data_IF_850425264615
#
_entry.id   IF_850425264615
#
_cell.length_a   1.000
_cell.length_b   1.000
_cell.length_c   1.000
_cell.angle_alpha   90.00
_cell.angle_beta   90.00
_cell.angle_gamma   90.00
#
_symmetry.space_group_name_H-M   'P 1'
#
loop_
_entity.id
_entity.type
_entity.pdbx_description
1 polymer ?
#
# COMPACT_ATOMS: atom_id res chain seq x y z
N UNK A 1 23.63 6.41 -33.09
CA UNK A 1 24.47 7.62 -32.89
C UNK A 1 24.44 7.25 -30.95
N UNK A 2 26.00 7.21 -30.86
CA UNK A 2 25.88 7.01 -29.11
C UNK A 2 25.20 8.48 -28.66
N UNK A 3 24.89 8.31 -27.62
CA UNK A 3 24.10 9.40 -26.54
C UNK A 3 24.98 10.59 -26.39
N UNK A 4 25.30 11.68 -26.52
CA UNK A 4 26.20 12.51 -26.09
C UNK A 4 26.08 12.60 -24.25
N UNK A 5 27.52 12.40 -23.97
CA UNK A 5 28.20 11.98 -22.12
C UNK A 5 26.89 13.21 -21.93
N UNK A 6 26.61 14.45 -22.01
CA UNK A 6 25.55 15.47 -22.27
C UNK A 6 24.45 15.16 -21.58
N UNK A 7 24.12 14.76 -22.85
CA UNK A 7 22.27 13.84 -22.66
C UNK A 7 22.10 13.08 -21.92
N UNK A 8 23.13 12.09 -21.49
CA UNK A 8 23.00 11.48 -20.50
C UNK A 8 22.57 11.89 -19.25
N UNK A 9 23.70 12.69 -19.06
CA UNK A 9 23.67 13.48 -17.36
C UNK A 9 22.97 14.57 -17.40
N UNK A 10 21.86 15.10 -18.63
CA UNK A 10 20.80 15.56 -18.27
C UNK A 10 19.55 14.77 -18.06
N UNK A 11 19.48 13.60 -18.75
CA UNK A 11 18.48 12.49 -18.82
C UNK A 11 18.09 12.24 -16.93
N UNK A 12 20.01 11.88 -16.14
CA UNK A 12 20.04 11.16 -15.13
C UNK A 12 19.59 12.32 -14.02
N UNK A 13 20.00 13.99 -14.48
CA UNK A 13 19.67 14.79 -13.38
C UNK A 13 17.82 14.80 -13.48
N UNK A 14 17.47 14.97 -14.68
CA UNK A 14 16.16 15.00 -14.57
C UNK A 14 14.91 13.68 -13.99
N UNK A 15 15.45 12.12 -14.35
CA UNK A 15 15.52 11.56 -13.65
C UNK A 15 15.24 11.83 -11.75
N UNK A 16 16.74 12.17 -11.41
CA UNK A 16 16.88 11.94 -10.11
C UNK A 16 16.16 13.36 -9.67
N UNK A 17 15.41 14.39 -10.47
CA UNK A 17 14.84 15.61 -10.19
C UNK A 17 13.70 15.34 -9.09
N UNK A 18 12.48 14.49 -9.09
CA UNK A 18 11.70 14.28 -8.05
C UNK A 18 11.81 13.63 -6.64
N UNK A 19 13.54 12.88 -6.56
CA UNK A 19 14.23 12.48 -5.14
C UNK A 19 14.99 13.99 -4.66
N UNK A 20 15.26 15.27 -5.54
CA UNK A 20 15.65 15.89 -4.93
C UNK A 20 14.67 16.99 -4.32
N UNK A 21 13.32 16.68 -5.04
CA UNK A 21 12.07 17.65 -4.36
C UNK A 21 11.74 17.06 -3.19
N UNK A 22 12.02 15.57 -3.16
CA UNK A 22 11.09 14.50 -2.00
C UNK A 22 11.92 14.95 -1.15
N UNK A 23 13.37 15.23 -0.90
CA UNK A 23 13.93 15.24 0.38
C UNK A 23 13.78 16.08 1.39
N UNK A 24 13.40 17.59 0.89
CA UNK A 24 13.08 18.45 1.57
C UNK A 24 11.61 18.28 1.96
N UNK A 25 10.75 17.86 1.41
CA UNK A 25 9.80 17.53 1.71
C UNK A 25 9.09 16.46 3.01
N UNK A 26 9.83 15.62 2.63
CA UNK A 26 10.12 14.49 3.83
C UNK A 26 10.54 14.60 4.97
N UNK A 27 11.93 15.88 5.05
CA UNK A 27 11.65 16.46 6.21
C UNK A 27 10.77 17.12 6.98
N UNK A 28 10.34 18.05 5.93
CA UNK A 28 9.55 19.19 6.51
C UNK A 28 7.95 18.13 6.55
N UNK A 29 7.71 17.31 6.13
CA UNK A 29 6.43 16.32 7.19
C UNK A 29 7.26 15.92 8.20
N UNK A 30 8.40 15.24 8.80
CA UNK A 30 8.60 14.75 9.79
C UNK A 30 8.70 16.26 10.93
N UNK A 31 8.94 17.38 10.76
CA UNK A 31 8.81 18.29 11.67
C UNK A 31 7.48 18.85 11.69
N UNK A 32 6.30 18.35 10.71
CA UNK A 32 5.28 18.87 11.03
C UNK A 32 4.16 17.52 11.73
N UNK A 33 4.61 16.39 11.53
CA UNK A 33 4.35 15.41 12.17
C UNK A 33 4.07 15.57 14.08
N UNK A 34 5.09 16.44 14.31
CA UNK A 34 5.49 16.47 15.50
C UNK A 34 6.59 15.77 16.20
N UNK A 35 7.65 15.48 15.11
CA UNK A 35 8.81 15.14 16.15
C UNK A 35 9.83 16.15 17.21
N UNK A 36 9.23 16.39 17.37
CA UNK A 36 9.32 17.54 18.50
C UNK A 36 9.71 16.94 19.92
N UNK A 37 10.62 17.15 20.57
CA UNK A 37 10.72 16.27 21.93
C UNK A 37 10.01 16.52 23.07
N UNK A 38 8.83 17.89 22.95
CA UNK A 38 7.78 17.73 23.66
C UNK A 38 7.13 16.22 23.34
N UNK A 39 6.74 15.84 22.58
CA UNK A 39 6.12 14.81 22.18
C UNK A 39 6.40 13.09 22.31
N UNK A 40 7.85 13.29 22.52
CA UNK A 40 8.07 11.89 22.27
C UNK A 40 7.94 11.09 23.05
N UNK A 41 7.56 11.30 24.63
CA UNK A 41 6.81 10.77 25.48
C UNK A 41 5.52 10.39 25.20
N UNK A 42 4.65 10.95 24.42
CA UNK A 42 3.07 10.49 23.92
C UNK A 42 3.48 9.88 22.62
N UNK A 43 4.40 9.78 21.59
CA UNK A 43 4.63 8.50 20.82
C UNK A 43 5.87 7.48 21.37
N UNK A 44 6.15 7.33 22.23
CA UNK A 44 6.51 6.48 22.85
C UNK A 44 5.74 5.32 23.58
N UNK A 45 4.64 5.79 24.50
CA UNK A 45 3.66 5.72 24.88
C UNK A 45 2.50 4.93 23.82
N UNK A 46 2.24 5.38 22.85
CA UNK A 46 1.56 4.52 21.63
C UNK A 46 2.72 3.70 20.96
N UNK A 47 3.87 3.54 20.62
CA UNK A 47 4.99 2.83 20.29
C UNK A 47 4.82 1.06 21.06
N UNK A 48 4.35 1.94 22.74
CA UNK A 48 4.26 0.35 23.82
C UNK A 48 3.04 -0.08 23.69
N UNK A 49 2.18 0.36 22.83
CA UNK A 49 0.47 0.09 23.06
C UNK A 49 0.72 -1.18 21.34
N UNK A 50 1.25 -0.22 20.43
CA UNK A 50 1.42 -0.85 19.05
C UNK A 50 2.19 -2.12 19.38
N UNK A 51 3.64 -1.99 20.23
CA UNK A 51 4.21 -2.89 20.59
C UNK A 51 3.86 -4.51 21.25
N UNK A 52 2.68 -4.06 21.90
CA UNK A 52 2.15 -4.81 22.85
C UNK A 52 1.11 -6.27 21.91
N UNK A 53 0.64 -5.20 20.69
CA UNK A 53 0.16 -6.03 19.49
C UNK A 53 -1.53 -5.86 19.90
N UNK A 54 -1.72 -5.06 20.90
CA UNK A 54 -3.19 -4.77 21.34
C UNK A 54 -3.97 -3.76 20.17
N UNK A 55 -4.82 -3.59 19.75
CA UNK A 55 -5.94 -2.51 19.24
C UNK A 55 -5.64 -1.43 19.45
N UNK A 56 -5.84 -0.42 19.09
CA UNK A 56 -5.51 1.45 19.82
C UNK A 56 -7.25 1.40 20.15
N UNK A 57 -7.76 1.00 19.77
CA UNK A 57 -9.53 1.46 20.48
C UNK A 57 -9.30 1.23 21.62
N UNK A 58 -8.83 -0.24 22.85
CA UNK A 58 -8.61 -0.85 24.40
C UNK A 58 -7.65 0.13 24.52
N UNK A 59 -7.10 1.22 24.22
CA UNK A 59 -6.41 2.28 24.89
C UNK A 59 -6.65 3.88 24.67
N UNK A 60 -7.92 3.70 23.77
CA UNK A 60 -8.14 4.86 23.53
C UNK A 60 -7.99 5.88 24.90
N UNK A 61 -9.24 5.50 25.87
CA UNK A 61 -9.48 6.87 26.94
C UNK A 61 -7.71 7.00 27.74
N UNK A 62 -7.29 6.14 27.78
CA UNK A 62 -5.65 5.95 27.95
C UNK A 62 -4.61 7.60 27.06
N UNK A 63 -4.73 6.74 26.03
CA UNK A 63 -4.48 7.82 25.09
C UNK A 63 -4.50 8.92 25.15
N UNK A 64 -5.61 9.30 25.05
CA UNK A 64 -6.59 10.56 25.44
C UNK A 64 -6.31 11.72 26.67
N UNK A 65 -6.60 10.64 27.51
CA UNK A 65 -5.97 11.17 28.83
C UNK A 65 -4.34 11.68 28.84
N UNK A 66 -3.33 10.70 27.92
CA UNK A 66 -2.03 11.11 28.19
C UNK A 66 -1.57 12.48 27.18
N UNK A 67 -2.70 12.07 25.88
CA UNK A 67 -2.53 13.56 25.05
C UNK A 67 -2.91 14.85 25.45
N UNK A 68 -4.01 15.06 26.40
CA UNK A 68 -4.49 15.92 27.10
C UNK A 68 -3.62 16.29 28.29
N UNK A 69 -2.55 15.25 28.87
CA UNK A 69 -1.72 15.59 29.78
C UNK A 69 -0.38 16.53 29.26
N UNK A 70 -0.15 16.26 28.06
CA UNK A 70 0.79 17.06 27.66
C UNK A 70 0.55 17.85 26.49
N UNK A 71 -1.15 18.59 26.77
CA UNK A 71 -1.47 19.83 25.64
C UNK A 71 -1.40 19.30 24.40
N UNK A 72 -1.38 17.77 23.74
CA UNK A 72 -1.55 17.72 22.04
C UNK A 72 -3.06 17.64 21.84
N UNK A 73 -2.82 18.78 20.72
CA UNK A 73 -4.41 18.89 20.13
C UNK A 73 -4.85 17.41 19.48
N UNK A 74 -6.11 17.18 19.33
CA UNK A 74 -6.77 16.28 18.94
C UNK A 74 -6.07 15.67 17.56
N UNK A 75 -6.00 16.99 16.70
CA UNK A 75 -5.86 16.66 14.97
C UNK A 75 -3.97 16.45 15.13
N UNK A 76 -3.34 16.73 16.13
CA UNK A 76 -1.43 16.34 16.53
C UNK A 76 -1.09 15.22 16.56
N UNK A 77 -2.54 14.52 17.68
CA UNK A 77 -2.32 13.26 18.44
C UNK A 77 -3.13 12.67 16.84
N UNK A 78 -3.72 12.50 16.18
CA UNK A 78 -4.17 11.79 14.98
C UNK A 78 -3.08 11.80 13.96
N UNK A 79 -2.37 12.84 13.66
CA UNK A 79 -1.27 12.79 12.92
C UNK A 79 0.17 11.95 13.58
N UNK A 80 -0.07 12.28 14.91
CA UNK A 80 1.47 11.19 15.64
C UNK A 80 1.26 10.22 15.72
N UNK A 81 0.03 9.72 15.79
CA UNK A 81 -0.54 7.75 15.84
C UNK A 81 -0.76 7.39 14.04
N UNK A 82 -1.37 8.27 13.02
CA UNK A 82 -1.05 7.55 11.96
C UNK A 82 0.41 7.41 11.33
N UNK A 83 1.43 8.34 11.71
CA UNK A 83 2.64 8.28 11.16
C UNK A 83 2.83 7.35 12.33
N UNK A 84 2.87 6.40 13.16
CA UNK A 84 3.16 5.32 13.74
C UNK A 84 3.05 4.51 12.98
N UNK A 85 1.58 3.88 12.70
CA UNK A 85 0.50 2.98 11.90
C UNK A 85 1.60 2.27 10.52
N UNK A 86 1.28 4.08 9.54
CA UNK A 86 1.67 3.87 8.31
C UNK A 86 2.91 5.17 7.70
N UNK A 87 3.71 4.52 8.46
CA UNK A 87 4.81 5.87 8.14
C UNK A 87 5.18 6.09 6.67
N UNK A 88 5.36 7.14 6.49
CA UNK A 88 5.44 7.65 5.05
C UNK A 88 7.25 7.87 5.09
N UNK A 89 7.48 6.35 3.76
CA UNK A 89 8.70 6.31 3.27
C UNK A 89 9.15 7.81 2.28
N UNK A 90 10.36 7.29 1.67
CA UNK A 90 10.41 8.53 0.28
C UNK A 90 10.01 8.42 -0.57
N UNK A 91 9.51 6.89 -0.94
CA UNK A 91 8.82 6.62 -1.88
C UNK A 91 7.19 7.56 -2.30
N UNK A 92 6.71 7.92 -1.08
CA UNK A 92 5.60 8.58 -1.01
C UNK A 92 5.76 10.35 -1.33
N UNK A 93 6.79 10.82 -1.09
CA UNK A 93 7.42 11.74 -1.52
C UNK A 93 7.73 12.16 -3.01
N UNK A 94 8.12 11.37 -3.41
CA UNK A 94 8.56 11.17 -4.83
C UNK A 94 7.25 11.72 -5.78
N UNK A 95 6.03 11.11 -5.20
CA UNK A 95 4.56 11.63 -5.55
C UNK A 95 3.91 12.74 -5.63
N UNK A 96 4.21 13.09 -4.55
CA UNK A 96 3.99 14.54 -4.11
C UNK A 96 3.61 15.46 -5.10
N UNK A 97 4.33 15.91 -5.98
CA UNK A 97 4.01 16.62 -7.05
C UNK A 97 2.96 16.64 -7.75
N UNK A 98 2.77 15.21 -7.90
CA UNK A 98 0.84 14.64 -8.56
C UNK A 98 0.39 14.66 -7.79
N UNK A 99 0.35 14.32 -6.02
CA UNK A 99 -0.66 14.28 -5.18
C UNK A 99 -1.11 15.91 -5.28
N UNK A 100 -0.42 16.88 -5.66
CA UNK A 100 -0.82 18.16 -4.88
C UNK A 100 -1.82 18.72 -6.45
N UNK A 101 -1.32 18.39 -7.62
CA UNK A 101 -2.00 18.80 -9.09
C UNK A 101 -3.16 18.06 -8.95
N UNK A 102 -3.58 16.44 -8.33
CA UNK A 102 -4.43 15.62 -8.84
C UNK A 102 -6.06 16.51 -8.71
N UNK A 103 -6.12 17.32 -7.87
CA UNK A 103 -7.92 17.41 -7.64
C UNK A 103 -8.21 18.61 -9.10
N UNK A 104 -6.83 19.27 -8.99
CA UNK A 104 -6.96 19.82 -10.65
C UNK A 104 -7.40 19.26 -12.35
N UNK A 105 -6.91 17.90 -11.99
CA UNK A 105 -6.90 17.08 -13.02
C UNK A 105 -8.31 15.91 -12.61
N UNK A 106 -9.02 15.81 -11.68
CA UNK A 106 -10.02 15.03 -11.36
C UNK A 106 -11.12 15.21 -12.20
N UNK A 107 -11.48 15.81 -13.51
CA UNK A 107 -12.43 15.68 -14.72
C UNK A 107 -11.49 14.39 -15.35
N UNK A 108 -9.79 14.88 -15.98
CA UNK A 108 -9.41 13.66 -16.47
C UNK A 108 -9.56 12.08 -15.54
N UNK A 109 -9.15 12.40 -14.19
CA UNK A 109 -9.48 11.20 -13.48
C UNK A 109 -11.11 10.82 -13.40
N UNK A 110 -12.16 10.86 -13.35
CA UNK A 110 -13.39 10.67 -13.89
C UNK A 110 -13.33 9.99 -14.95
N UNK A 111 -13.00 10.48 -16.02
CA UNK A 111 -12.75 9.49 -17.43
C UNK A 111 -12.28 8.52 -17.06
N UNK A 112 -10.80 8.56 -16.94
CA UNK A 112 -10.22 6.86 -16.28
C UNK A 112 -11.15 6.14 -15.65
N UNK A 113 -11.85 6.61 -14.62
CA UNK A 113 -12.57 5.87 -13.92
C UNK A 113 -13.60 4.88 -14.93
N UNK A 114 -14.19 5.81 -15.38
CA UNK A 114 -14.75 4.98 -16.39
C UNK A 114 -14.94 4.19 -17.16
N UNK A 115 -13.52 3.83 -17.68
CA UNK A 115 -12.95 2.79 -18.36
C UNK A 115 -12.47 1.29 -17.40
N UNK A 116 -11.74 1.86 -16.12
CA UNK A 116 -11.03 1.47 -15.01
C UNK A 116 -11.84 0.34 -14.48
N UNK A 117 -13.33 0.87 -14.46
CA UNK A 117 -14.39 0.23 -13.32
C UNK A 117 -15.09 -0.41 -13.74
N UNK A 118 -15.10 -1.11 -15.11
CA UNK A 118 -15.82 -2.47 -15.51
C UNK A 118 -14.19 -3.48 -15.40
N UNK A 119 -13.29 -3.06 -15.59
CA UNK A 119 -11.89 -3.95 -15.41
C UNK A 119 -11.78 -4.73 -14.26
N UNK A 120 -11.88 -3.50 -13.02
CA UNK A 120 -12.02 -3.90 -10.79
C UNK A 120 -13.05 -4.63 -11.26
N UNK A 121 -14.32 -4.50 -12.00
CA UNK A 121 -15.38 -5.65 -11.69
C UNK A 121 -15.59 -6.86 -12.40
N UNK A 122 -14.64 -6.77 -13.40
CA UNK A 122 -13.77 -8.30 -14.09
C UNK A 122 -13.56 -8.88 -13.18
N UNK A 123 -12.09 -8.06 -12.93
CA UNK A 123 -11.23 -8.68 -11.79
C UNK A 123 -11.89 -8.84 -10.18
N UNK A 124 -12.40 -8.63 -9.88
CA UNK A 124 -13.44 -8.34 -8.77
C UNK A 124 -14.05 -9.91 -8.30
N UNK A 125 -15.15 -9.96 -10.15
CA UNK A 125 -15.87 -11.05 -10.09
C UNK A 125 -14.84 -12.30 -9.99
N UNK A 126 -13.50 -12.71 -11.03
CA UNK A 126 -12.77 -13.77 -11.22
C UNK A 126 -12.52 -13.68 -9.78
N UNK A 127 -11.61 -12.94 -9.34
CA UNK A 127 -11.19 -12.66 -8.21
C UNK A 127 -11.58 -13.44 -6.66
N UNK A 128 -12.89 -12.76 -6.48
CA UNK A 128 -13.77 -13.09 -5.56
C UNK A 128 -14.78 -13.86 -5.64
N UNK A 129 -16.07 -13.61 -6.76
CA UNK A 129 -17.05 -14.58 -7.04
C UNK A 129 -16.83 -15.86 -7.47
N UNK A 130 -16.06 -16.04 -8.21
CA UNK A 130 -15.22 -17.28 -8.74
C UNK A 130 -14.18 -17.87 -7.84
N UNK A 131 -14.15 -17.24 -6.31
CA UNK A 131 -13.23 -17.81 -5.22
C UNK A 131 -11.62 -17.95 -6.29
N UNK A 132 -11.10 -17.73 -7.25
CA UNK A 132 -10.20 -18.04 -7.76
C UNK A 132 -9.02 -17.14 -6.62
N UNK A 133 -8.69 -16.17 -5.42
CA UNK A 133 -8.40 -15.95 -4.99
C UNK A 133 -8.00 -17.00 -3.32
N UNK A 134 -9.44 -17.68 -2.97
CA UNK A 134 -9.53 -18.84 -2.31
C UNK A 134 -8.58 -20.05 -2.29
N UNK A 135 -8.96 -20.16 -3.91
CA UNK A 135 -7.91 -21.10 -4.46
C UNK A 135 -6.34 -20.67 -4.29
N UNK A 136 -5.77 -19.86 -4.83
CA UNK A 136 -4.68 -19.06 -4.62
C UNK A 136 -3.99 -19.31 -2.82
N UNK A 137 -4.90 -18.82 -1.87
CA UNK A 137 -4.52 -19.06 -0.76
C UNK A 137 -4.31 -20.72 -0.40
N UNK A 138 -5.08 -21.54 -0.91
CA UNK A 138 -5.44 -23.03 -0.74
C UNK A 138 -3.90 -23.65 -1.72
N UNK A 139 -3.75 -23.15 -2.71
CA UNK A 139 -2.26 -23.55 -3.22
C UNK A 139 -1.03 -23.42 -2.50
N UNK A 140 -1.10 -22.10 -1.77
CA UNK A 140 -0.09 -22.22 -1.10
C UNK A 140 0.03 -22.58 0.33
N UNK A 141 -0.84 -23.08 0.69
CA UNK A 141 -1.35 -23.89 2.15
C UNK A 141 -0.53 -25.24 1.51
N UNK A 142 -0.88 -25.73 0.46
CA UNK A 142 -0.85 -26.99 0.40
C UNK A 142 0.81 -27.05 0.02
N UNK A 143 1.67 -25.79 -0.66
CA UNK A 143 2.95 -26.02 -0.58
C UNK A 143 3.67 -25.92 0.20
N UNK A 144 3.39 -25.12 1.26
CA UNK A 144 4.23 -24.31 2.42
C UNK A 144 3.81 -25.21 4.00
N UNK A 145 2.49 -25.50 4.43
CA UNK A 145 2.03 -25.80 5.10
C UNK A 145 1.49 -24.84 6.26
N UNK A 146 1.48 -23.09 5.94
CA UNK A 146 1.26 -22.48 6.46
C UNK A 146 -0.31 -22.85 6.83
N UNK A 147 -0.31 -22.17 7.97
CA UNK A 147 -2.27 -21.99 8.94
C UNK A 147 -2.01 -20.41 8.04
N UNK A 148 -3.85 -20.66 8.12
CA UNK A 148 -4.31 -19.63 7.87
C UNK A 148 -4.89 -18.99 9.58
N UNK A 149 -4.95 -17.78 10.23
CA UNK A 149 -5.31 -17.44 11.02
C UNK A 149 -5.78 -16.21 11.61
N UNK A 150 -6.79 -15.89 12.33
CA UNK A 150 -7.11 -14.11 12.57
C UNK A 150 -6.22 -13.83 13.88
N UNK A 151 -5.75 -12.25 13.22
CA UNK A 151 -4.99 -11.63 14.51
C UNK A 151 -6.00 -10.33 14.15
N UNK A 152 -6.64 -9.71 15.06
CA UNK A 152 -6.97 -8.27 15.02
C UNK A 152 -6.13 -7.61 14.27
N UNK A 153 -6.71 -6.26 13.34
CA UNK A 153 -5.59 -5.35 13.46
C UNK A 153 -5.24 -3.75 14.13
N UNK A 154 -4.38 -3.34 14.35
CA UNK A 154 -4.05 -3.01 15.55
C UNK A 154 -4.10 -1.55 15.04
N UNK A 155 -4.56 -0.85 14.36
CA UNK A 155 -5.41 0.43 13.53
C UNK A 155 -6.69 0.39 14.14
N UNK A 156 -7.75 -0.42 14.34
CA UNK A 156 -8.96 -0.61 14.85
C UNK A 156 -9.07 0.29 16.50
N UNK A 157 -9.72 1.38 16.04
CA UNK A 157 -9.69 2.82 16.94
C UNK A 157 -8.95 3.96 16.51
N UNK A 158 -8.27 3.86 15.47
CA UNK A 158 -7.62 5.45 15.09
C UNK A 158 -8.55 6.34 14.29
N UNK A 159 -7.88 7.75 14.61
CA UNK A 159 -8.77 8.40 14.18
C UNK A 159 -8.44 8.49 12.43
N UNK A 160 -9.73 9.83 11.94
CA UNK A 160 -10.29 9.82 10.47
C UNK A 160 -8.77 10.20 9.78
N UNK A 161 -7.79 10.92 9.86
CA UNK A 161 -6.31 10.97 9.45
C UNK A 161 -6.11 9.85 8.77
N UNK A 162 -5.83 8.54 9.82
CA UNK A 162 -5.27 7.28 9.31
C UNK A 162 -5.55 7.04 8.03
N UNK A 163 -7.27 7.65 8.06
CA UNK A 163 -8.00 6.97 5.96
C UNK A 163 -7.09 7.54 4.76
N UNK A 164 -7.10 8.92 4.79
CA UNK A 164 -6.17 9.47 3.77
C UNK A 164 -4.46 9.08 3.82
N UNK A 165 -4.14 8.80 4.96
CA UNK A 165 -2.97 8.33 4.83
C UNK A 165 -2.49 7.13 4.47
N UNK A 166 -3.62 6.52 4.65
CA UNK A 166 -3.74 4.85 4.74
C UNK A 166 -3.67 4.70 3.02
N UNK A 167 -4.58 5.46 2.90
CA UNK A 167 -4.79 6.07 0.93
C UNK A 167 -3.43 5.90 0.19
N UNK A 168 -3.10 6.88 1.22
CA UNK A 168 -1.38 7.59 0.69
C UNK A 168 -0.46 6.92 0.53
N UNK A 169 -0.46 5.75 1.70
CA UNK A 169 0.51 4.64 1.76
C UNK A 169 0.44 3.94 1.03
N UNK A 170 -0.61 3.28 0.35
CA UNK A 170 -0.28 1.80 -0.28
C UNK A 170 -0.09 2.36 -1.82
N UNK A 171 -0.43 3.61 -2.05
CA UNK A 171 -0.18 4.26 -4.05
C UNK A 171 1.27 3.73 -4.25
N UNK A 172 2.12 4.49 -3.64
CA UNK A 172 3.62 3.73 -4.03
C UNK A 172 3.47 2.30 -5.19
N UNK A 173 3.18 1.66 -4.61
CA UNK A 173 2.77 0.17 -5.49
C UNK A 173 2.32 0.77 -6.59
N UNK A 174 0.99 1.05 -6.62
CA UNK A 174 0.00 1.41 -7.81
C UNK A 174 0.85 2.41 -8.65
N UNK A 175 1.55 2.97 -8.40
CA UNK A 175 2.48 4.27 -9.57
C UNK A 175 3.23 3.48 -10.04
N UNK A 176 4.44 2.78 -9.04
CA UNK A 176 5.23 2.01 -9.59
C UNK A 176 4.87 0.47 -10.29
N UNK A 177 3.97 0.38 -10.55
CA UNK A 177 3.45 -0.89 -11.26
C UNK A 177 2.96 -0.08 -12.46
N UNK A 178 2.66 1.12 -12.52
CA UNK A 178 2.24 1.98 -14.06
C UNK A 178 3.52 2.24 -14.78
N UNK A 179 4.61 2.81 -13.68
CA UNK A 179 5.56 3.21 -14.55
C UNK A 179 6.33 1.70 -14.79
N UNK A 180 6.37 0.44 -14.38
CA UNK A 180 6.84 -0.47 -14.38
C UNK A 180 6.21 -1.26 -16.10
N UNK A 181 5.07 -1.29 -16.00
CA UNK A 181 4.09 -1.72 -16.81
C UNK A 181 4.69 -0.76 -18.23
N UNK A 182 4.93 0.68 -18.33
CA UNK A 182 5.49 1.50 -19.07
C UNK A 182 6.80 0.76 -19.97
N UNK A 183 7.52 0.82 -19.13
CA UNK A 183 9.17 0.35 -19.60
C UNK A 183 9.03 -0.85 -19.89
N UNK A 184 8.19 -2.10 -19.49
CA UNK A 184 8.29 -3.08 -20.07
C UNK A 184 7.77 -3.28 -21.64
N UNK A 185 6.64 -2.54 -21.75
CA UNK A 185 6.20 -2.43 -22.97
C UNK A 185 6.80 -1.59 -23.79
N UNK A 186 7.36 -0.84 -23.36
CA UNK A 186 8.71 -0.16 -24.03
C UNK A 186 9.86 -0.75 -24.93
N UNK A 187 9.61 -2.26 -24.09
CA UNK A 187 10.85 -3.25 -24.32
C UNK A 187 10.02 -3.86 -25.75
N UNK A 188 8.86 -3.70 -25.81
CA UNK A 188 8.19 -4.61 -27.83
C UNK A 188 8.85 -4.03 -28.42
N UNK A 189 8.47 -4.43 -29.86
CA UNK A 189 9.11 -3.24 -31.20
C UNK A 189 8.00 -2.79 -32.06
N UNK A 190 7.26 -1.73 -30.86
CA UNK A 190 6.22 -1.06 -30.94
C UNK A 190 6.14 0.39 -31.46
N UNK A 191 5.55 1.08 -31.90
CA UNK A 191 5.98 2.87 -32.46
C UNK A 191 5.37 3.10 -30.80
N UNK A 192 4.99 4.03 -31.15
CA UNK A 192 5.16 5.16 -29.77
C UNK A 192 3.61 5.35 -29.00
N UNK A 193 2.96 5.00 -30.55
CA UNK A 193 1.11 5.55 -29.70
C UNK A 193 1.09 4.27 -29.29
N UNK A 194 1.67 2.77 -29.67
CA UNK A 194 1.06 1.78 -29.69
C UNK A 194 1.48 1.21 -28.22
N UNK A 195 2.87 1.67 -27.90
CA UNK A 195 3.86 1.37 -26.52
C UNK A 195 2.95 2.25 -25.94
N UNK A 196 2.03 3.38 -25.74
CA UNK A 196 1.46 4.08 -24.63
C UNK A 196 -0.24 3.87 -24.49
N UNK A 197 -0.61 3.30 -25.38
CA UNK A 197 -2.07 2.63 -25.66
C UNK A 197 -1.99 1.55 -24.92
N UNK A 198 -0.76 0.15 -25.40
CA UNK A 198 -0.80 -1.12 -24.71
C UNK A 198 -0.08 -1.36 -23.09
N UNK A 199 0.73 -0.04 -23.00
CA UNK A 199 1.72 0.18 -21.87
C UNK A 199 0.30 0.57 -20.87
N UNK A 200 -0.96 1.50 -21.43
CA UNK A 200 -2.20 1.97 -20.73
C UNK A 200 -2.61 0.76 -20.00
N UNK A 201 -3.45 0.34 -21.27
CA UNK A 201 -4.40 -0.60 -21.13
C UNK A 201 -3.36 -2.00 -19.96
N UNK A 202 -2.24 -2.47 -20.26
CA UNK A 202 -1.89 -3.53 -18.90
C UNK A 202 -1.66 -2.74 -17.56
N UNK A 203 -1.53 -1.78 -17.44
CA UNK A 203 -1.27 -0.80 -16.06
C UNK A 203 -2.45 -0.85 -15.64
N UNK A 204 -3.86 -0.57 -16.41
CA UNK A 204 -5.29 -0.66 -15.82
C UNK A 204 -5.76 -2.33 -15.36
N UNK A 205 -5.60 -3.42 -16.00
CA UNK A 205 -5.25 -4.70 -15.68
C UNK A 205 -4.45 -4.72 -14.43
N UNK A 206 -3.32 -4.33 -14.22
CA UNK A 206 -2.03 -4.63 -13.51
C UNK A 206 -2.41 -3.84 -12.16
N UNK A 207 -3.28 -2.79 -11.87
CA UNK A 207 -3.66 -1.72 -11.22
C UNK A 207 -5.27 -2.19 -10.69
N UNK A 208 -6.16 -2.85 -11.24
CA UNK A 208 -7.19 -3.43 -10.89
C UNK A 208 -7.02 -4.64 -10.53
N UNK A 209 -6.29 -5.71 -10.78
CA UNK A 209 -5.90 -6.57 -10.13
C UNK A 209 -5.31 -6.63 -8.52
N UNK A 210 -4.39 -5.28 -8.61
CA UNK A 210 -3.80 -5.44 -6.83
C UNK A 210 -4.18 -5.12 -6.41
N UNK A 211 -5.36 -4.03 -6.70
CA UNK A 211 -6.62 -2.97 -5.76
C UNK A 211 -7.54 -3.95 -5.57
N UNK A 212 -7.86 -4.84 -6.15
CA UNK A 212 -8.89 -6.20 -5.82
C UNK A 212 -8.48 -7.46 -4.64
N UNK A 213 -6.75 -7.38 -5.13
CA UNK A 213 -5.94 -8.91 -4.39
C UNK A 213 -6.31 -7.89 -2.55
N UNK A 214 -5.74 -6.51 -2.83
CA UNK A 214 -5.53 -5.41 -1.47
C UNK A 214 -6.42 -5.37 -0.90
N UNK A 215 -8.01 -5.11 -1.52
CA UNK A 215 -8.92 -4.92 -0.68
C UNK A 215 -9.02 -6.22 -0.20
N UNK A 216 -8.83 -7.43 -0.65
CA UNK A 216 -9.66 -8.90 -0.45
C UNK A 216 -8.36 -8.90 1.26
N UNK A 217 -7.17 -8.37 0.96
CA UNK A 217 -6.35 -9.18 1.87
C UNK A 217 -6.27 -7.95 2.96
N UNK A 218 -6.83 -6.74 3.27
CA UNK A 218 -6.76 -5.69 4.44
C UNK A 218 -7.76 -6.31 5.55
N UNK A 219 -7.29 -7.26 5.77
CA UNK A 219 -8.45 -7.80 6.66
C UNK A 219 -7.51 -8.49 8.03
N UNK A 220 -8.60 -9.20 8.70
CA UNK A 220 -7.44 -9.61 10.27
C UNK A 220 -6.91 -11.15 10.00
N UNK A 221 -6.78 -11.40 8.74
CA UNK A 221 -5.79 -12.95 8.31
C UNK A 221 -4.68 -12.83 8.69
N UNK A 222 -3.63 -13.78 8.60
CA UNK A 222 -2.38 -13.77 8.38
C UNK A 222 -1.97 -15.48 8.24
N UNK A 223 -1.01 -15.03 7.75
CA UNK A 223 -0.19 -16.60 7.33
C UNK A 223 0.54 -17.05 8.52
N UNK A 224 0.37 -18.22 8.92
CA UNK A 224 1.02 -19.10 10.05
C UNK A 224 2.31 -19.23 9.51
N UNK A 225 3.54 -18.97 9.33
CA UNK A 225 4.85 -19.92 9.54
C UNK A 225 5.19 -20.73 10.79
N UNK A 226 4.58 -22.11 10.74
CA UNK A 226 4.78 -22.91 12.00
C UNK A 226 6.55 -23.10 11.98
N UNK A 227 6.72 -23.44 10.98
CA UNK A 227 8.07 -23.97 10.86
C UNK A 227 9.15 -22.37 11.21
N UNK A 228 9.17 -21.46 10.55
CA UNK A 228 9.65 -20.53 11.08
C UNK A 228 9.34 -19.27 12.27
N UNK A 229 8.39 -19.83 12.94
CA UNK A 229 7.68 -18.84 13.71
C UNK A 229 7.48 -17.30 13.44
N UNK A 230 6.59 -17.31 12.08
CA UNK A 230 6.68 -16.10 11.25
C UNK A 230 5.19 -15.81 11.66
N UNK A 231 4.65 -14.76 11.32
CA UNK A 231 3.66 -14.13 11.24
C UNK A 231 3.76 -13.32 10.15
N UNK A 232 2.84 -13.58 8.78
CA UNK A 232 2.92 -12.38 7.96
C UNK A 232 1.45 -11.88 7.67
N UNK A 233 0.80 -10.82 7.60
CA UNK A 233 -0.33 -10.35 7.57
C UNK A 233 -0.33 -10.40 5.98
N UNK A 234 -1.69 -10.83 5.44
CA UNK A 234 -1.94 -11.42 4.23
C UNK A 234 -1.95 -10.27 3.48
N UNK A 235 -2.13 -8.95 3.13
CA UNK A 235 -1.91 -7.79 2.73
C UNK A 235 -0.59 -7.46 2.36
N UNK A 236 0.53 -7.88 3.90
CA UNK A 236 2.09 -7.48 3.23
C UNK A 236 2.92 -8.62 2.66
N UNK A 237 2.26 -9.68 2.94
CA UNK A 237 2.41 -10.62 2.07
C UNK A 237 2.55 -10.73 0.59
N UNK A 238 1.78 -9.88 -0.49
CA UNK A 238 1.65 -9.37 -1.73
C UNK A 238 2.24 -8.52 -1.85
N UNK A 239 2.71 -7.05 -0.88
CA UNK A 239 3.31 -6.41 -0.82
C UNK A 239 5.18 -6.42 -0.79
N UNK A 240 5.31 -7.54 0.20
CA UNK A 240 6.70 -7.65 0.03
C UNK A 240 6.91 -8.46 -1.27
N UNK A 241 5.86 -9.68 -1.94
CA UNK A 241 6.22 -10.24 -2.71
C UNK A 241 6.53 -8.82 -4.44
N UNK A 242 5.82 -7.98 -3.99
CA UNK A 242 5.83 -7.67 -5.73
C UNK A 242 6.59 -6.11 -5.70
N UNK A 243 7.01 -5.66 -4.17
CA UNK A 243 7.68 -4.53 -4.28
C UNK A 243 8.84 -4.74 -4.32
N UNK A 244 9.90 -6.03 -4.12
CA UNK A 244 11.26 -6.10 -4.29
C UNK A 244 11.12 -6.06 -6.72
N UNK A 245 10.22 -6.76 -6.66
CA UNK A 245 9.99 -7.21 -8.53
C UNK A 245 10.28 -6.25 -9.49
N UNK A 246 9.18 -5.03 -8.22
CA UNK A 246 8.69 -4.04 -9.30
C UNK A 246 9.77 -3.17 -9.26
N UNK A 247 10.46 -2.93 -7.87
CA UNK A 247 11.82 -1.68 -7.72
C UNK A 247 13.12 -2.02 -8.14
N UNK A 248 13.62 -3.74 -7.82
CA UNK A 248 14.64 -4.13 -9.11
C UNK A 248 14.23 -3.82 -10.66
N UNK A 249 13.53 -4.60 -10.91
CA UNK A 249 12.86 -4.48 -12.34
C UNK A 249 12.87 -2.72 -13.12
N UNK A 250 12.17 -1.74 -12.18
CA UNK A 250 12.51 -0.59 -12.14
C UNK A 250 13.72 0.33 -12.78
N UNK A 251 14.78 -0.50 -11.82
CA UNK A 251 16.15 0.19 -12.00
C UNK A 251 16.45 -0.69 -12.56
N UNK A 252 16.38 -1.96 -12.98
CA UNK A 252 17.52 -2.23 -14.25
C UNK A 252 16.94 -1.97 -15.66
N UNK A 253 15.69 -1.58 -15.54
CA UNK A 253 15.06 -1.41 -17.08
C UNK A 253 15.55 0.33 -17.50
N UNK A 254 15.19 1.23 -16.12
CA UNK A 254 15.75 2.51 -16.73
C UNK A 254 17.01 2.36 -16.89
N UNK A 255 18.13 1.49 -16.13
CA UNK A 255 19.09 2.33 -16.30
C UNK A 255 19.67 1.50 -17.85
N UNK A 256 18.96 0.51 -17.95
CA UNK A 256 19.11 -0.26 -19.52
C UNK A 256 18.78 0.43 -20.69
N UNK A 257 17.97 1.10 -20.01
CA UNK A 257 16.84 2.17 -21.62
C UNK A 257 17.93 3.48 -21.54
N UNK A 258 18.51 3.87 -20.49
CA UNK A 258 19.14 5.40 -20.65
C UNK A 258 20.55 5.02 -21.43
N UNK A 259 21.27 3.59 -21.33
CA UNK A 259 22.86 3.51 -21.21
C UNK A 259 22.38 2.84 -22.92
N UNK A 260 21.66 1.92 -23.29
CA UNK A 260 21.66 1.14 -24.28
C UNK A 260 20.52 1.64 -25.58
N UNK A 261 19.10 2.98 -25.05
CA UNK A 261 17.87 3.07 -25.85
C UNK A 261 18.24 3.55 -27.15
N UNK A 262 19.78 4.02 -27.58
CA UNK A 262 19.88 4.28 -29.00
C UNK A 262 20.46 3.59 -29.79
N UNK A 263 20.33 1.99 -29.49
CA UNK A 263 21.07 1.18 -30.16
C UNK A 263 19.98 -0.33 -29.93
N UNK A 264 18.79 -0.08 -29.03
CA UNK A 264 17.68 -0.71 -29.25
C UNK A 264 16.63 -0.73 -30.03
N UNK A 265 16.21 0.82 -30.13
CA UNK A 265 15.14 1.08 -30.99
C UNK A 265 15.48 2.37 -32.28
N UNK A 266 15.28 2.22 -33.24
CA UNK A 266 15.07 2.58 -34.41
C UNK A 266 14.22 3.77 -34.63
N UNK A 267 13.50 4.30 -33.33
CA UNK A 267 12.00 4.71 -33.56
C UNK A 267 12.74 6.16 -32.95
N UNK A 268 13.07 7.47 -33.26
CA UNK A 268 13.57 8.66 -33.19
C UNK A 268 13.18 9.33 -31.60
N UNK A 269 12.01 9.28 -31.35
CA UNK A 269 11.27 9.88 -30.19
C UNK A 269 11.90 8.90 -28.86
N UNK A 270 12.00 7.65 -28.46
CA UNK A 270 12.88 7.66 -27.30
C UNK A 270 14.29 6.75 -27.21
N UNK A 271 14.77 7.02 -28.31
CA UNK A 271 16.61 6.94 -28.83
C UNK A 271 16.89 8.05 -28.02
N UNK A 272 16.45 9.35 -27.93
CA UNK A 272 16.97 10.31 -26.98
C UNK A 272 16.85 10.08 -25.63
N UNK A 273 17.73 10.25 -25.02
CA UNK A 273 18.17 9.93 -23.36
C UNK A 273 16.89 10.84 -22.42
N UNK A 274 17.18 12.52 -23.22
CA UNK A 274 16.31 13.54 -22.72
C UNK A 274 15.05 13.19 -22.70
N UNK A 275 14.24 12.80 -24.08
CA UNK A 275 13.01 12.82 -24.23
C UNK A 275 12.33 11.54 -23.46
N UNK A 276 13.29 9.98 -23.50
CA UNK A 276 12.92 8.98 -22.85
C UNK A 276 12.73 9.99 -20.90
N UNK A 277 13.66 10.25 -20.20
CA UNK A 277 13.79 10.72 -19.10
C UNK A 277 11.86 11.52 -18.56
N UNK A 278 11.93 12.50 -19.76
CA UNK A 278 10.51 13.07 -19.62
C UNK A 278 9.52 12.54 -19.60
N UNK A 279 9.19 11.65 -20.67
CA UNK A 279 8.67 10.10 -20.83
C UNK A 279 8.72 9.68 -19.58
N UNK A 280 9.26 9.18 -18.80
CA UNK A 280 9.48 8.42 -17.09
C UNK A 280 8.28 9.15 -16.26
N UNK A 281 9.02 10.78 -16.15
CA UNK A 281 8.23 11.32 -15.13
C UNK A 281 6.83 11.70 -15.82
N UNK A 282 6.13 12.04 -17.02
CA UNK A 282 5.10 12.03 -17.53
C UNK A 282 4.49 10.68 -17.23
N UNK A 283 4.64 9.72 -17.30
CA UNK A 283 4.18 8.40 -16.91
C UNK A 283 3.94 8.15 -15.40
N UNK A 284 5.29 8.60 -14.43
CA UNK A 284 5.27 8.62 -13.04
C UNK A 284 3.99 9.25 -12.71
N UNK A 285 3.75 10.78 -13.06
CA UNK A 285 2.73 11.91 -12.33
C UNK A 285 1.46 11.19 -13.39
N UNK A 286 1.51 10.66 -14.29
CA UNK A 286 0.02 10.48 -14.71
C UNK A 286 -0.49 9.41 -13.66
N UNK A 287 0.69 8.19 -13.56
CA UNK A 287 0.15 6.80 -13.09
C UNK A 287 -0.12 7.33 -11.08
N UNK A 288 0.15 8.49 -11.10
CA UNK A 288 -0.13 9.19 -9.51
C UNK A 288 -1.41 9.36 -9.62
N UNK A 289 -1.89 10.22 -10.31
CA UNK A 289 -3.37 10.91 -10.78
C UNK A 289 -4.02 9.68 -10.76
N UNK A 290 -3.57 8.32 -11.65
CA UNK A 290 -4.78 7.27 -11.77
C UNK A 290 -4.91 6.68 -10.56
N UNK A 291 -3.20 6.23 -9.66
CA UNK A 291 -4.06 5.53 -8.52
C UNK A 291 -4.19 6.66 -7.39
N UNK A 292 -4.51 7.92 -7.57
CA UNK A 292 -5.26 8.19 -6.25
C UNK A 292 -6.40 7.77 -6.51
N UNK A 293 -6.87 8.09 -8.01
CA UNK A 293 -8.53 8.10 -8.35
C UNK A 293 -9.17 6.56 -7.86
N UNK A 294 -8.38 5.59 -8.06
CA UNK A 294 -8.22 4.20 -7.33
C UNK A 294 -8.76 4.18 -5.75
N UNK A 295 -7.72 4.41 -5.08
CA UNK A 295 -7.24 4.79 -3.90
C UNK A 295 -8.23 5.06 -3.02
N UNK A 296 -9.04 6.24 -4.11
CA UNK A 296 -9.94 7.36 -3.13
C UNK A 296 -11.72 6.75 -3.65
N UNK A 297 -11.49 6.11 -4.86
CA UNK A 297 -12.90 6.16 -5.63
C UNK A 297 -13.17 4.50 -5.01
N UNK A 298 -12.67 3.62 -5.63
CA UNK A 298 -12.46 2.11 -5.45
C UNK A 298 -12.44 1.51 -4.02
N UNK A 299 -11.45 1.86 -3.27
CA UNK A 299 -11.62 1.60 -1.74
C UNK A 299 -12.45 2.10 -0.32
N UNK A 300 -12.84 3.22 -1.16
CA UNK A 300 -14.42 3.79 -0.28
C UNK A 300 -15.62 3.36 -0.69
N UNK A 301 -15.92 2.58 -2.01
CA UNK A 301 -17.00 1.97 -2.15
C UNK A 301 -16.56 0.22 -1.93
N UNK A 302 -15.95 0.05 -2.35
CA UNK A 302 -16.14 -1.72 -2.54
C UNK A 302 -15.05 -2.05 -2.48
N UNK A 303 -14.16 -1.69 -1.37
CA UNK A 303 -13.09 -2.76 -0.70
C UNK A 303 -13.75 -3.58 0.28
N UNK A 304 -14.77 -2.40 1.49
CA UNK A 304 -15.44 -3.30 2.30
C UNK A 304 -16.13 -4.65 2.07
N UNK A 305 -17.18 -4.62 0.83
CA UNK A 305 -17.85 -5.88 0.41
C UNK A 305 -16.70 -6.86 -0.06
N UNK A 306 -15.93 -6.53 -1.06
CA UNK A 306 -14.90 -7.30 -1.17
C UNK A 306 -13.95 -8.02 -0.18
N UNK A 307 -13.48 -7.05 0.69
CA UNK A 307 -12.86 -7.71 2.04
C UNK A 307 -13.96 -8.33 2.87
N UNK A 308 -15.06 -8.69 3.07
CA UNK A 308 -16.40 -9.20 3.94
C UNK A 308 -16.60 -10.65 3.24
N UNK A 309 -16.26 -10.07 1.79
CA UNK A 309 -16.40 -12.01 0.71
C UNK A 309 -15.52 -12.75 0.52
N UNK A 310 -14.05 -11.88 0.68
CA UNK A 310 -12.85 -12.81 1.09
C UNK A 310 -12.83 -13.80 2.36
N UNK A 311 -13.12 -12.87 3.50
CA UNK A 311 -13.17 -13.60 5.10
C UNK A 311 -14.09 -14.67 5.03
N UNK A 312 -15.30 -14.50 4.64
CA UNK A 312 -16.08 -15.45 4.84
C UNK A 312 -15.68 -16.67 3.53
N UNK A 313 -15.16 -16.71 2.55
CA UNK A 313 -15.05 -17.70 2.00
C UNK A 313 -13.55 -18.46 2.80
N UNK A 314 -12.71 -17.65 3.45
CA UNK A 314 -12.02 -18.22 4.47
C UNK A 314 -12.24 -19.05 5.59
N UNK A 315 -13.41 -18.40 6.12
CA UNK A 315 -14.34 -19.55 7.17
C UNK A 315 -14.74 -20.39 6.61
N UNK A 316 -15.77 -20.11 5.53
CA UNK A 316 -16.01 -21.73 4.82
C UNK A 316 -14.76 -22.84 4.26
N UNK A 317 -13.60 -22.29 4.09
CA UNK A 317 -12.50 -23.05 3.66
C UNK A 317 -11.65 -23.79 4.89
N UNK A 318 -11.42 -22.75 5.95
CA UNK A 318 -10.55 -23.02 6.52
C UNK A 318 -11.02 -22.84 8.30
N UNK A 319 -12.16 -22.38 8.52
CA UNK A 319 -13.07 -22.19 9.84
C UNK A 319 -11.39 -21.59 10.99
N UNK A 320 -10.38 -20.44 10.89
CA UNK A 320 -10.02 -20.14 11.05
C UNK A 320 -10.39 -19.94 12.57
N UNK A 321 -9.35 -19.92 13.81
CA UNK A 321 -9.23 -18.53 15.00
C UNK A 321 -8.84 -17.85 15.06
N UNK A 322 -9.39 -16.72 15.50
CA UNK A 322 -9.15 -15.48 15.71
C UNK A 322 -7.91 -15.47 17.32
N UNK A 323 -6.79 -14.88 17.05
CA UNK A 323 -5.91 -15.09 18.33
C UNK A 323 -5.54 -13.77 18.56
N UNK A 324 -4.76 -13.58 19.92
CA UNK A 324 -4.51 -12.01 20.63
C UNK A 324 -3.25 -12.47 20.28
N UNK A 325 -2.68 -11.24 19.82
CA UNK A 325 -0.83 -11.16 20.05
C UNK A 325 -0.76 -10.25 21.47
N UNK A 326 -0.13 -10.82 22.58
CA UNK A 326 0.09 -9.80 23.23
C UNK A 326 1.71 -10.17 23.26
N UNK A 327 2.31 -8.56 23.46
CA UNK A 327 4.07 -8.95 23.30
C UNK A 327 4.39 -8.03 24.68
N UNK A 328 4.95 -8.70 25.80
CA UNK A 328 5.36 -8.49 27.01
C UNK A 328 6.49 -8.34 27.92
N UNK A 329 7.30 -7.52 27.84
CA UNK A 329 8.76 -7.55 28.63
C UNK A 329 9.39 -8.78 27.57
N UNK A 330 9.80 -9.19 26.43
CA UNK A 330 10.05 -9.84 25.73
C UNK A 330 9.35 -11.14 25.48
N UNK A 331 8.36 -11.32 26.39
CA UNK A 331 7.70 -12.69 25.63
C UNK A 331 6.71 -12.65 24.84
N UNK A 332 6.86 -13.21 23.75
CA UNK A 332 5.23 -13.83 23.10
C UNK A 332 4.31 -14.39 23.35
N UNK A 333 3.14 -14.03 23.55
CA UNK A 333 2.07 -14.91 23.62
C UNK A 333 0.78 -15.06 22.72
N UNK A 334 0.54 -16.05 22.30
CA UNK A 334 -0.56 -16.24 21.49
C UNK A 334 -1.95 -16.93 22.29
N UNK A 335 -2.84 -16.01 22.63
CA UNK A 335 -3.96 -16.77 23.06
C UNK A 335 -4.89 -16.67 22.46
N UNK A 336 -5.86 -17.91 21.96
CA UNK A 336 -7.05 -18.37 21.38
C UNK A 336 -7.93 -17.51 22.00
N UNK A 337 -9.03 -16.53 21.18
CA UNK A 337 -9.79 -15.99 21.58
C UNK A 337 -11.55 -16.55 21.20
N UNK A 338 -11.46 -16.56 19.73
CA UNK A 338 -12.89 -17.23 19.41
C UNK A 338 -12.65 -17.73 17.95
N UNK A 339 -13.51 -18.48 17.26
CA UNK A 339 -13.59 -18.54 15.79
C UNK A 339 -13.67 -17.02 14.88
N UNK A 340 -13.12 -17.22 14.09
CA UNK A 340 -12.89 -16.27 13.35
C UNK A 340 -14.67 -15.81 12.59
N UNK A 341 -15.62 -16.64 12.04
CA UNK A 341 -17.04 -16.61 12.10
C UNK A 341 -17.50 -15.90 12.96
N UNK A 342 -17.60 -16.47 14.26
CA UNK A 342 -18.05 -15.59 15.25
C UNK A 342 -17.86 -14.29 15.49
N UNK A 343 -16.66 -13.70 15.26
CA UNK A 343 -15.80 -12.38 14.93
C UNK A 343 -16.08 -11.50 14.49
N UNK A 344 -16.91 -12.31 12.52
CA UNK A 344 -17.34 -11.72 11.88
C UNK A 344 -18.87 -11.54 12.02
N UNK A 345 -19.57 -11.97 12.24
CA UNK A 345 -21.23 -11.60 13.35
C UNK A 345 -21.08 -10.70 14.23
N UNK A 346 -20.24 -10.34 15.09
CA UNK A 346 -19.92 -9.32 16.40
C UNK A 346 -19.50 -8.69 15.82
N UNK A 347 -19.52 -8.10 14.05
CA UNK A 347 -19.21 -6.86 13.28
C UNK A 347 -17.46 -6.36 13.78
N UNK A 348 -16.39 -7.49 13.97
CA UNK A 348 -15.40 -7.07 14.30
C UNK A 348 -15.10 -6.12 15.16
N UNK A 349 -16.13 -6.11 16.32
CA UNK A 349 -15.64 -5.04 17.41
C UNK A 349 -15.45 -6.48 18.65
N UNK A 350 -14.23 -5.81 19.45
CA UNK A 350 -14.04 -6.34 20.70
C UNK A 350 -15.54 -5.64 21.88
N UNK A 351 -15.85 -6.49 22.16
CA UNK A 351 -16.54 -6.26 23.19
C UNK A 351 -15.68 -6.47 24.48
N UNK A 352 -14.64 -6.32 25.04
CA UNK A 352 -13.91 -6.59 26.30
C UNK A 352 -15.31 -6.49 27.75
N UNK A 353 -15.39 -6.84 28.06
CA UNK A 353 -16.11 -7.23 29.11
C UNK A 353 -15.22 -6.17 30.19
N UNK A 354 -16.17 -5.45 30.95
CA UNK A 354 -14.98 -4.40 31.88
C UNK A 354 -14.21 -5.03 33.27
N UNK A 355 -14.85 -6.31 33.24
CA UNK A 355 -14.97 -7.09 34.83
C UNK A 355 -13.12 -8.02 34.72
N UNK A 356 -12.34 -7.89 33.80
CA UNK A 356 -11.67 -8.80 34.17
C UNK A 356 -9.79 -7.98 34.53
N UNK A 357 -10.16 -6.56 35.23
CA UNK A 357 -9.06 -5.93 35.65
C UNK A 357 -9.89 -5.43 37.16
N UNK A 358 -10.46 -6.34 37.80
CA UNK A 358 -9.60 -6.05 39.61
C UNK A 358 -9.11 -7.13 39.92
N UNK A 359 -7.65 -6.60 39.92
CA UNK A 359 -6.55 -7.25 41.10
C UNK A 359 -5.31 -6.45 41.15
#
# INVERSE_FOLDING_TARGET
MVATSEALLTSVLILLSPVFLALPLSLGWRWWVGTEPEHEHYREKVRRVLDAGIPLRRYRVELDAEARRFLIDPERQSRIESDLLQPLRMQHFLLLPGLIVWPLLGFFAAIIAIFLMPVLRTIEWVLIDKRALALFAKLIQGITRWEIIGIPRLDDGAKELDRILASVHRLPITVFLGLFAYLVVLYLPLDAREVLMLSGAVYIALVSFISVIRAATSNALVFADPTKRRLTPMDTFVEDALGPLVGVGLVFLLTRQLLYGSQLRTNDLFADPVLFSLSVLLVLYTATIIGVTVELGFFRSRAASVRRAFQKQMVEDYDPTLYLFTRNLGSLRISPLMPLSEWLERGEVFEFDSDDFSD
#
